data_IF_995055691750
#
_entry.id   IF_995055691750
#
_cell.length_a   1.000
_cell.length_b   1.000
_cell.length_c   1.000
_cell.angle_alpha   90.00
_cell.angle_beta   90.00
_cell.angle_gamma   90.00
#
_symmetry.space_group_name_H-M   'P 1'
#
loop_
_entity.id
_entity.type
_entity.pdbx_description
1 polymer ?
#
# COMPACT_ATOMS: atom_id res chain seq x y z
N UNK A 1 -23.57 -30.51 3.67
CA UNK A 1 -23.06 -30.08 4.86
C UNK A 1 -24.14 -29.97 6.04
N UNK A 2 -23.52 -30.58 7.10
CA UNK A 2 -24.06 -30.93 8.18
C UNK A 2 -24.85 -29.75 9.07
N UNK A 3 -26.12 -30.19 9.18
CA UNK A 3 -27.35 -29.11 9.85
C UNK A 3 -26.74 -28.65 11.08
N UNK A 4 -26.46 -27.01 10.98
CA UNK A 4 -25.80 -26.66 11.91
C UNK A 4 -26.40 -26.72 13.68
N UNK A 5 -26.22 -27.33 14.67
CA UNK A 5 -26.26 -27.64 15.95
C UNK A 5 -26.52 -25.98 15.93
N UNK A 6 -27.55 -25.24 16.41
CA UNK A 6 -27.88 -23.85 16.81
C UNK A 6 -28.36 -24.04 18.05
N UNK A 7 -27.93 -22.99 18.84
CA UNK A 7 -28.54 -23.52 20.21
C UNK A 7 -29.43 -21.81 20.27
N UNK A 8 -30.88 -22.77 21.08
CA UNK A 8 -31.95 -21.81 21.22
C UNK A 8 -31.92 -20.97 22.27
N UNK A 9 -32.23 -19.35 21.64
CA UNK A 9 -32.40 -18.27 21.68
C UNK A 9 -30.89 -17.54 21.55
N UNK A 10 -30.47 -18.01 21.26
CA UNK A 10 -28.81 -17.24 20.33
C UNK A 10 -29.43 -16.73 19.23
N UNK A 11 -29.30 -15.17 18.40
CA UNK A 11 -28.92 -14.70 17.44
C UNK A 11 -28.01 -15.00 16.34
N UNK A 12 -27.89 -15.98 15.64
CA UNK A 12 -26.47 -16.38 14.74
C UNK A 12 -26.40 -15.16 13.48
N UNK A 13 -25.00 -15.13 13.46
CA UNK A 13 -25.05 -13.63 12.21
C UNK A 13 -25.72 -14.84 10.97
N UNK A 14 -26.66 -14.48 9.85
CA UNK A 14 -26.50 -15.43 8.64
C UNK A 14 -25.22 -15.60 7.80
N UNK A 15 -25.08 -16.64 7.78
CA UNK A 15 -23.97 -17.63 6.66
C UNK A 15 -23.63 -15.83 5.57
N UNK A 16 -22.52 -16.00 5.97
CA UNK A 16 -21.84 -14.81 4.83
C UNK A 16 -22.13 -15.38 3.55
N UNK A 17 -22.84 -15.11 2.71
CA UNK A 17 -23.00 -15.39 1.34
C UNK A 17 -21.61 -15.75 0.47
N UNK A 18 -21.33 -16.98 0.08
CA UNK A 18 -19.94 -17.51 -0.34
C UNK A 18 -19.53 -17.06 -1.28
N UNK A 19 -20.64 -16.57 -2.37
CA UNK A 19 -20.84 -15.92 -3.60
C UNK A 19 -20.55 -13.97 -3.99
N UNK A 20 -20.68 -13.27 -2.54
CA UNK A 20 -20.75 -12.28 -2.49
C UNK A 20 -19.08 -11.36 -2.56
N UNK A 21 -18.46 -11.91 -3.15
CA UNK A 21 -17.50 -11.17 -4.31
C UNK A 21 -15.97 -11.15 -3.45
N UNK A 22 -15.26 -12.12 -3.89
CA UNK A 22 -13.77 -12.68 -3.48
C UNK A 22 -13.18 -11.10 -3.13
N UNK A 23 -12.48 -11.05 -1.87
CA UNK A 23 -11.96 -10.13 -1.73
C UNK A 23 -10.86 -9.39 -3.13
N UNK A 24 -10.79 -9.75 -4.29
CA UNK A 24 -10.31 -9.50 -5.38
C UNK A 24 -11.43 -8.63 -6.27
N UNK A 25 -12.32 -9.02 -6.21
CA UNK A 25 -13.47 -7.92 -7.07
C UNK A 25 -13.46 -6.76 -6.58
N UNK A 26 -13.46 -7.02 -5.19
CA UNK A 26 -13.43 -5.56 -4.26
C UNK A 26 -12.42 -4.88 -4.38
N UNK A 27 -10.97 -5.42 -4.58
CA UNK A 27 -10.19 -5.13 -4.66
C UNK A 27 -9.70 -3.88 -6.01
N UNK A 28 -10.23 -4.61 -6.97
CA UNK A 28 -10.42 -4.23 -8.97
C UNK A 28 -11.52 -2.95 -8.39
N UNK A 29 -12.94 -3.03 -7.87
CA UNK A 29 -13.61 -2.08 -7.51
C UNK A 29 -13.08 -1.02 -7.04
N UNK A 30 -12.32 -1.43 -6.24
CA UNK A 30 -11.30 0.41 -5.34
C UNK A 30 -10.32 0.76 -6.10
N UNK A 31 -9.45 -0.28 -6.87
CA UNK A 31 -8.89 0.33 -7.64
C UNK A 31 -9.31 1.24 -9.20
N UNK A 32 -10.27 0.67 -9.81
CA UNK A 32 -11.27 1.49 -10.43
C UNK A 32 -11.61 2.72 -10.12
N UNK A 33 -11.96 2.72 -8.16
CA UNK A 33 -11.95 4.37 -7.90
C UNK A 33 -10.99 5.08 -7.93
N UNK A 34 -10.23 4.29 -8.04
CA UNK A 34 -8.95 5.54 -7.86
C UNK A 34 -7.78 4.94 -6.66
N UNK A 35 -8.37 4.04 -5.70
CA UNK A 35 -7.90 3.78 -5.03
C UNK A 35 -6.56 2.84 -5.06
N UNK A 36 -5.51 3.13 -4.39
CA UNK A 36 -3.74 2.60 -4.85
C UNK A 36 -4.09 1.16 -4.49
N UNK A 37 -3.71 0.28 -5.61
CA UNK A 37 -3.20 -1.03 -5.16
C UNK A 37 -2.74 -1.49 -3.98
N UNK A 38 -2.03 -2.33 -3.36
CA UNK A 38 -1.51 -2.77 -2.22
C UNK A 38 0.13 -2.52 -2.40
N UNK A 39 0.35 -2.91 -3.78
CA UNK A 39 1.98 -2.97 -4.50
C UNK A 39 2.24 -1.35 -4.56
N UNK A 40 1.40 -0.59 -4.91
CA UNK A 40 1.25 0.94 -5.72
C UNK A 40 1.12 2.24 -4.10
N UNK A 41 0.65 1.19 -3.04
CA UNK A 41 0.21 1.72 -2.00
C UNK A 41 1.36 2.67 -1.17
N UNK A 42 1.65 3.69 -1.42
CA UNK A 42 3.23 4.70 -0.33
C UNK A 42 2.73 4.45 1.12
N UNK A 43 1.58 4.10 1.42
CA UNK A 43 1.19 4.24 2.82
C UNK A 43 1.92 2.77 3.54
N UNK A 44 1.89 1.52 2.95
CA UNK A 44 2.17 0.39 3.22
C UNK A 44 3.50 -0.09 3.45
N UNK A 45 4.32 1.01 2.50
CA UNK A 45 5.72 0.94 2.57
C UNK A 45 6.33 2.36 3.28
N UNK A 46 6.05 3.19 3.91
CA UNK A 46 6.32 4.08 4.64
C UNK A 46 7.77 3.87 5.54
N UNK A 47 7.45 2.79 5.97
CA UNK A 47 8.72 2.81 6.98
C UNK A 47 9.83 2.36 6.01
N UNK A 48 9.75 1.63 5.50
CA UNK A 48 10.79 1.00 4.42
C UNK A 48 11.54 2.12 3.62
N UNK A 49 10.52 2.83 3.22
CA UNK A 49 11.04 3.94 2.04
C UNK A 49 12.12 4.76 3.40
N UNK A 50 11.12 5.18 4.55
CA UNK A 50 11.96 6.62 5.26
C UNK A 50 13.63 5.78 5.82
N UNK A 51 13.56 4.33 5.71
CA UNK A 51 14.33 3.32 6.26
C UNK A 51 15.64 3.61 5.13
N UNK A 52 15.22 3.34 4.02
CA UNK A 52 16.20 3.51 2.50
C UNK A 52 16.49 4.44 2.45
N UNK A 53 15.61 5.74 2.52
CA UNK A 53 16.04 7.73 2.12
C UNK A 53 17.34 7.69 3.63
N UNK A 54 16.67 7.19 4.88
CA UNK A 54 17.91 7.68 5.86
C UNK A 54 19.42 6.63 5.58
N UNK A 55 19.53 5.31 4.94
CA UNK A 55 20.35 4.80 4.87
C UNK A 55 21.03 5.71 3.58
N UNK A 56 20.54 5.22 2.50
CA UNK A 56 20.80 6.45 1.24
C UNK A 56 21.39 8.09 1.68
N UNK A 57 21.31 8.67 2.67
CA UNK A 57 21.67 10.08 2.99
C UNK A 57 23.09 9.86 4.20
N UNK A 58 22.92 8.57 4.28
CA UNK A 58 24.45 8.27 5.44
C UNK A 58 25.41 7.73 4.59
N UNK A 59 25.38 6.86 3.07
CA UNK A 59 25.90 7.06 1.69
C UNK A 59 26.38 8.28 1.41
N UNK A 60 27.92 8.39 1.65
CA UNK A 60 28.88 9.26 1.34
C UNK A 60 28.84 9.53 -0.47
N UNK A 61 27.19 10.65 -0.25
CA UNK A 61 27.51 11.50 -1.68
C UNK A 61 28.75 11.19 -2.50
N UNK A 62 29.16 11.08 -3.67
CA UNK A 62 30.19 11.36 -4.44
C UNK A 62 29.88 12.96 -4.40
N UNK A 63 31.08 13.60 -4.37
CA UNK A 63 30.71 15.15 -4.01
C UNK A 63 30.49 15.38 -5.50
N UNK A 64 29.41 16.17 -6.05
CA UNK A 64 28.71 16.52 -7.30
C UNK A 64 29.61 18.26 -6.76
N UNK A 65 30.84 17.90 -7.31
CA UNK A 65 31.47 19.73 -7.56
C UNK A 65 30.92 19.86 -9.01
N UNK A 66 30.43 21.09 -8.30
CA UNK A 66 29.48 21.61 -9.54
C UNK A 66 30.45 22.77 -10.30
N UNK A 67 31.38 22.19 -11.12
CA UNK A 67 32.51 23.37 -11.81
C UNK A 67 31.25 24.76 -12.22
N UNK A 68 31.46 25.56 -11.23
CA UNK A 68 30.97 27.11 -11.56
C UNK A 68 32.08 27.46 -13.03
N UNK A 69 31.24 27.42 -13.79
CA UNK A 69 31.78 28.39 -15.13
C UNK A 69 31.40 30.22 -14.75
N UNK A 70 32.41 30.63 -14.54
CA UNK A 70 32.05 32.31 -14.56
C UNK A 70 31.43 32.82 -15.58
N UNK A 71 30.21 33.55 -15.00
CA UNK A 71 29.39 34.12 -16.21
C UNK A 71 29.85 35.46 -16.15
N UNK A 72 30.79 35.76 -17.76
CA UNK A 72 31.08 36.74 -18.37
C UNK A 72 29.61 37.54 -18.91
N UNK A 73 29.33 38.60 -17.86
CA UNK A 73 28.43 39.47 -18.84
C UNK A 73 29.12 41.05 -19.28
N UNK A 74 28.48 41.29 -20.46
CA UNK A 74 29.22 42.36 -21.32
C UNK A 74 28.99 43.56 -20.60
#
# INVERSE_FOLDING_TARGET
MDETKRVKGRAYQSARDPERVLIEERAEALSAAGYPLPEDDPAIYAEQRLREARDAAREPQPCLVSEVTPIDIP
#
